data_IF_368557027671
#
_entry.id   IF_368557027671
#
_cell.length_a   1.000
_cell.length_b   1.000
_cell.length_c   1.000
_cell.angle_alpha   90.00
_cell.angle_beta   90.00
_cell.angle_gamma   90.00
#
_symmetry.space_group_name_H-M   'P 1'
#
loop_
_entity.id
_entity.type
_entity.pdbx_description
1 polymer ?
#
# COMPACT_ATOMS: atom_id res chain seq x y z
N UNK A 1 -2.82 7.18 23.95
CA UNK A 1 -2.90 5.68 23.35
C UNK A 1 -3.29 5.92 21.87
N UNK A 2 -1.81 5.28 20.66
CA UNK A 2 -1.57 5.38 19.56
C UNK A 2 -2.28 4.87 19.02
N UNK A 3 -2.74 5.24 18.04
CA UNK A 3 -4.32 5.03 16.83
C UNK A 3 -4.27 3.57 16.44
N UNK A 4 -2.68 3.41 16.14
CA UNK A 4 -2.26 2.09 15.59
C UNK A 4 -2.75 0.82 16.90
N UNK A 5 -2.98 0.79 18.22
CA UNK A 5 -3.33 0.26 18.85
C UNK A 5 -4.86 0.22 19.13
N UNK A 6 -5.54 0.92 18.78
CA UNK A 6 -6.77 0.83 18.53
C UNK A 6 -7.41 -0.09 17.23
N UNK A 7 -6.83 0.54 16.39
CA UNK A 7 -6.87 -0.30 15.18
C UNK A 7 -6.32 -1.89 15.08
N UNK A 8 -5.07 -1.96 15.66
CA UNK A 8 -4.79 -3.55 16.22
C UNK A 8 -5.68 -4.32 16.77
N UNK A 9 -6.20 -3.51 17.44
CA UNK A 9 -7.43 -4.32 18.70
C UNK A 9 -8.34 -4.37 17.98
N UNK A 10 -8.58 -3.35 16.88
CA UNK A 10 -9.87 -3.47 16.09
C UNK A 10 -9.91 -4.77 15.06
N UNK A 11 -9.14 -5.01 14.77
CA UNK A 11 -9.02 -6.25 13.76
C UNK A 11 -8.74 -7.49 14.18
N UNK A 12 -7.83 -7.55 15.64
CA UNK A 12 -7.79 -8.76 16.67
C UNK A 12 -9.12 -8.94 17.45
N UNK A 13 -9.88 -8.16 17.61
CA UNK A 13 -11.43 -8.01 17.63
C UNK A 13 -12.35 -8.78 16.99
N UNK A 14 -12.25 -8.35 15.22
CA UNK A 14 -12.83 -8.92 14.49
C UNK A 14 -12.71 -10.66 14.25
N UNK A 15 -11.37 -10.60 14.16
CA UNK A 15 -11.00 -12.46 14.44
C UNK A 15 -11.34 -13.02 15.46
N UNK A 16 -11.78 -12.28 16.60
CA UNK A 16 -11.97 -13.33 17.81
C UNK A 16 -13.43 -13.29 18.13
N UNK A 17 -14.06 -12.46 17.79
CA UNK A 17 -15.42 -12.04 17.98
C UNK A 17 -17.00 -12.90 17.30
N UNK A 18 -16.82 -13.63 16.43
CA UNK A 18 -17.71 -14.48 15.81
C UNK A 18 -18.02 -15.75 16.25
N UNK A 19 -18.91 -16.10 17.16
CA UNK A 19 -19.12 -17.41 17.92
C UNK A 19 -19.38 -18.58 16.82
N UNK A 20 -19.33 -18.91 16.00
CA UNK A 20 -19.20 -19.93 15.11
C UNK A 20 -18.11 -19.58 13.93
N UNK A 21 -16.45 -19.61 14.42
CA UNK A 21 -15.64 -19.34 12.93
C UNK A 21 -15.28 -20.37 12.27
N UNK A 22 -15.84 -20.77 10.91
CA UNK A 22 -15.17 -21.53 9.99
C UNK A 22 -13.45 -21.27 10.25
N UNK A 23 -13.21 -22.64 10.40
CA UNK A 23 -11.83 -22.10 10.95
C UNK A 23 -10.62 -21.78 9.85
N UNK A 24 -11.66 -21.74 8.24
CA UNK A 24 -10.66 -21.37 6.96
C UNK A 24 -11.22 -19.77 6.92
N UNK A 25 -12.16 -19.28 7.58
CA UNK A 25 -12.13 -17.74 8.01
C UNK A 25 -11.10 -17.31 8.80
N UNK A 26 -10.85 -17.91 10.17
CA UNK A 26 -9.69 -17.09 11.13
C UNK A 26 -8.46 -17.51 10.38
N UNK A 27 -8.50 -18.76 9.20
CA UNK A 27 -6.90 -18.67 9.10
C UNK A 27 -6.37 -17.95 7.81
N UNK A 28 -7.92 -17.49 6.72
CA UNK A 28 -7.86 -16.09 5.75
C UNK A 28 -7.69 -14.73 6.83
N UNK A 29 -8.25 -14.31 7.87
CA UNK A 29 -7.67 -13.51 8.78
C UNK A 29 -6.30 -12.95 9.02
N UNK A 30 -5.93 -13.94 9.44
CA UNK A 30 -4.27 -14.52 9.90
C UNK A 30 -3.38 -13.89 8.82
N UNK A 31 -3.62 -14.39 8.20
CA UNK A 31 -2.71 -14.91 6.67
C UNK A 31 -2.93 -13.33 6.35
N UNK A 32 -4.29 -12.48 5.93
CA UNK A 32 -3.96 -10.83 5.70
C UNK A 32 -3.74 -10.31 6.75
N UNK A 33 -3.22 -10.43 8.34
CA UNK A 33 -2.68 -9.54 9.16
C UNK A 33 -1.41 -9.81 9.05
N UNK A 34 -0.28 -10.84 8.57
CA UNK A 34 0.60 -10.79 8.82
C UNK A 34 0.76 -10.05 7.19
N UNK A 35 0.30 -10.43 6.36
CA UNK A 35 0.82 -9.41 4.78
C UNK A 35 0.48 -7.62 5.60
N UNK A 36 -0.45 -7.48 6.30
CA UNK A 36 -0.91 -6.15 6.65
C UNK A 36 -0.09 -5.55 8.00
N UNK A 37 0.71 -6.24 8.52
CA UNK A 37 1.68 -5.84 9.62
C UNK A 37 3.38 -5.53 8.84
N UNK A 38 3.69 -6.42 7.60
CA UNK A 38 4.50 -6.26 7.24
C UNK A 38 4.50 -4.98 6.52
N UNK A 39 3.20 -4.57 5.89
CA UNK A 39 3.04 -3.11 5.19
C UNK A 39 3.32 -2.09 6.08
N UNK A 40 2.88 -2.43 6.87
CA UNK A 40 3.12 -1.02 8.22
C UNK A 40 3.99 -0.76 8.34
N UNK A 41 4.89 -1.77 8.44
CA UNK A 41 6.52 -1.87 8.65
C UNK A 41 7.82 -1.11 7.91
N UNK A 42 6.89 -1.48 6.65
CA UNK A 42 8.25 -0.95 5.64
C UNK A 42 6.97 0.35 5.03
N UNK A 43 5.80 0.56 5.23
CA UNK A 43 5.65 2.26 5.32
C UNK A 43 5.95 3.20 6.24
N UNK A 44 5.94 2.59 7.31
CA UNK A 44 6.71 3.63 8.38
C UNK A 44 8.03 3.65 8.51
N UNK A 45 8.66 2.81 8.34
CA UNK A 45 10.34 2.99 7.54
C UNK A 45 10.50 4.08 6.51
N UNK A 46 9.34 3.89 5.39
CA UNK A 46 9.83 5.15 4.17
C UNK A 46 9.34 6.46 4.96
N UNK A 47 8.00 6.56 5.59
CA UNK A 47 7.50 7.64 6.14
C UNK A 47 9.15 8.44 7.36
N UNK A 48 9.62 7.51 7.97
CA UNK A 48 10.87 7.49 8.49
C UNK A 48 12.12 8.01 8.13
N UNK A 49 12.45 7.66 6.97
CA UNK A 49 13.73 8.05 5.80
C UNK A 49 12.62 9.78 5.06
N UNK A 50 11.67 9.30 4.76
CA UNK A 50 11.01 11.42 4.46
C UNK A 50 10.91 12.45 5.41
N UNK A 51 10.82 11.99 7.05
CA UNK A 51 10.74 12.78 7.50
C UNK A 51 12.56 13.46 7.81
N UNK A 52 13.51 12.32 7.93
CA UNK A 52 14.38 12.91 7.48
C UNK A 52 15.35 13.37 6.47
N UNK A 53 14.96 13.18 5.23
CA UNK A 53 15.20 13.69 4.11
C UNK A 53 15.46 15.27 3.76
N UNK A 54 13.79 16.10 4.71
CA UNK A 54 13.46 16.96 5.04
C UNK A 54 13.89 17.85 6.10
N UNK A 55 15.56 17.33 6.47
CA UNK A 55 16.51 18.01 7.57
C UNK A 55 17.82 17.97 7.17
N UNK A 56 18.22 16.82 6.18
CA UNK A 56 19.74 16.75 5.72
C UNK A 56 19.78 17.65 4.65
N UNK A 57 21.24 18.69 4.29
CA UNK A 57 21.14 19.55 2.79
C UNK A 57 22.03 19.24 2.19
N UNK A 58 22.12 17.60 2.02
CA UNK A 58 23.27 17.38 1.00
C UNK A 58 22.70 16.76 -0.44
N UNK A 59 22.74 17.14 -1.66
CA UNK A 59 22.06 16.36 -2.45
C UNK A 59 22.48 15.16 -2.85
N UNK A 60 23.98 14.67 -3.24
CA UNK A 60 24.02 12.89 -2.93
C UNK A 60 22.86 12.33 -1.95
N UNK A 61 23.28 12.67 -0.56
CA UNK A 61 22.50 11.86 0.15
C UNK A 61 20.96 11.91 -0.17
N UNK A 62 20.46 12.91 -0.03
CA UNK A 62 18.90 13.05 -0.90
C UNK A 62 18.65 11.89 -1.90
N UNK A 63 19.32 12.09 -3.10
CA UNK A 63 19.14 10.62 -3.66
C UNK A 63 18.91 9.27 -3.52
N UNK A 64 19.80 8.87 -2.51
CA UNK A 64 20.31 8.18 -1.82
C UNK A 64 19.21 7.61 -0.61
N UNK A 65 18.72 8.52 -0.01
CA UNK A 65 17.45 8.05 0.90
C UNK A 65 16.33 8.24 0.05
N UNK A 66 15.62 9.42 -1.07
CA UNK A 66 14.63 8.96 -2.02
C UNK A 66 14.39 7.57 -2.51
N UNK A 67 15.53 7.03 -2.89
CA UNK A 67 14.95 5.71 -3.49
C UNK A 67 14.99 4.34 -2.14
N UNK A 68 15.85 4.67 -1.56
CA UNK A 68 15.61 3.34 0.06
C UNK A 68 13.95 3.91 -0.17
N UNK A 69 13.41 5.14 0.35
CA UNK A 69 12.02 5.10 0.58
C UNK A 69 11.60 4.87 -0.47
N UNK A 70 11.27 4.55 -1.99
CA UNK A 70 10.81 4.37 -2.86
C UNK A 70 10.58 2.59 -2.81
N UNK A 71 11.81 2.43 -2.37
CA UNK A 71 11.67 0.80 -2.57
C UNK A 71 11.03 0.22 -1.29
N UNK A 72 10.85 1.02 0.20
CA UNK A 72 9.92 0.24 1.44
C UNK A 72 8.95 0.49 0.41
N UNK A 73 7.98 1.65 -0.05
CA UNK A 73 6.92 2.03 -0.74
C UNK A 73 6.61 1.24 -1.90
N UNK A 74 7.12 0.55 -2.52
CA UNK A 74 7.13 -0.10 -3.27
C UNK A 74 6.62 -1.86 -3.06
N UNK A 75 7.61 -2.05 -1.86
CA UNK A 75 7.30 -3.43 -1.03
C UNK A 75 5.73 -3.01 -0.24
N UNK A 76 5.27 -1.72 0.49
CA UNK A 76 4.31 -1.45 1.69
C UNK A 76 2.88 -1.94 0.20
N UNK A 77 3.09 -1.24 -0.74
CA UNK A 77 1.82 -1.65 -1.83
C UNK A 77 2.10 -2.75 -2.01
N UNK A 78 3.02 -3.82 -2.36
CA UNK A 78 2.98 -5.44 -2.47
C UNK A 78 2.32 -6.00 -1.77
N UNK A 79 2.86 -6.04 -0.52
CA UNK A 79 1.78 -6.62 0.49
C UNK A 79 0.67 -6.15 0.92
N UNK A 80 0.28 -4.93 0.90
CA UNK A 80 -1.53 -3.87 1.04
C UNK A 80 -1.63 -4.89 0.17
N UNK A 81 -1.47 -4.52 -1.31
CA UNK A 81 -2.37 -5.43 -2.77
C UNK A 81 -2.36 -7.23 -1.84
N UNK A 82 -1.56 -7.63 -1.35
CA UNK A 82 -1.61 -9.62 -0.97
C UNK A 82 -2.87 -9.19 -0.47
N UNK A 83 -2.34 -8.42 0.79
CA UNK A 83 -3.41 -8.21 2.04
C UNK A 83 -4.84 -8.21 1.48
N UNK A 84 -5.62 -7.49 0.50
CA UNK A 84 -6.84 -7.15 -0.31
C UNK A 84 -7.17 -8.85 -0.51
N UNK A 85 -6.68 -9.16 -1.54
CA UNK A 85 -6.45 -10.41 -2.26
C UNK A 85 -6.75 -11.86 -1.27
N UNK A 86 -6.08 -11.51 -0.42
CA UNK A 86 -6.25 -12.48 1.58
C UNK A 86 -8.11 -11.87 1.61
N UNK A 87 -8.55 -11.09 1.68
CA UNK A 87 -9.65 -10.83 2.07
C UNK A 87 -10.40 -11.25 1.35
N UNK A 88 -10.43 -10.57 -0.08
CA UNK A 88 -11.39 -10.92 -1.28
C UNK A 88 -11.78 -12.02 -1.26
N UNK A 89 -10.79 -12.80 -1.74
CA UNK A 89 -10.21 -13.91 -2.39
C UNK A 89 -9.97 -15.28 -1.47
N UNK A 90 -9.59 -14.73 -0.36
CA UNK A 90 -9.15 -16.00 0.90
C UNK A 90 -7.73 -16.89 0.80
N UNK A 91 -7.26 -16.49 -0.59
CA UNK A 91 -5.89 -16.94 -0.73
C UNK A 91 -5.27 -16.05 -1.92
N UNK A 92 -3.78 -15.52 -1.46
CA UNK A 92 -2.96 -15.52 -2.96
C UNK A 92 -2.56 -16.83 -3.53
N UNK A 93 -3.40 -16.97 -4.42
CA UNK A 93 -3.30 -18.53 -5.39
C UNK A 93 -2.58 -18.44 -5.88
N UNK A 94 -2.06 -19.73 -5.65
CA UNK A 94 -0.47 -20.37 -5.48
C UNK A 94 0.34 -19.21 -5.13
N UNK A 95 1.82 -19.72 -4.58
CA UNK A 95 2.98 -18.75 -4.10
C UNK A 95 3.26 -17.90 -5.28
N UNK A 96 2.34 -17.10 -5.83
CA UNK A 96 2.28 -16.05 -6.50
C UNK A 96 3.63 -14.93 -6.06
N UNK A 97 4.81 -15.68 -6.71
CA UNK A 97 6.07 -14.93 -6.92
C UNK A 97 5.71 -13.79 -7.79
N UNK A 98 4.87 -13.19 -8.53
CA UNK A 98 4.80 -12.10 -9.03
C UNK A 98 4.99 -10.98 -8.32
N UNK A 99 6.05 -10.60 -8.30
CA UNK A 99 6.02 -8.88 -7.53
C UNK A 99 5.72 -8.11 -8.21
N UNK A 100 4.90 -8.04 -9.29
CA UNK A 100 4.37 -7.19 -10.32
C UNK A 100 2.85 -6.60 -9.53
N UNK A 101 3.22 -5.16 -9.53
CA UNK A 101 2.16 -4.45 -8.68
C UNK A 101 1.15 -4.48 -9.62
N UNK A 102 1.17 -4.08 -10.81
CA UNK A 102 -0.09 -4.40 -11.77
C UNK A 102 -1.20 -5.51 -12.08
N UNK A 103 -0.06 -6.81 -11.96
CA UNK A 103 -0.72 -7.98 -11.87
C UNK A 103 -1.53 -8.52 -10.68
N UNK A 104 -0.95 -7.80 -9.64
CA UNK A 104 -1.31 -7.69 -8.24
C UNK A 104 -2.63 -7.11 -8.18
N UNK A 105 -2.98 -6.35 -8.42
CA UNK A 105 -4.04 -5.37 -8.26
C UNK A 105 -4.91 -5.49 -9.87
N UNK A 106 -4.66 -5.90 -10.95
CA UNK A 106 -5.55 -6.92 -11.35
C UNK A 106 -6.01 -7.95 -11.11
N UNK A 107 -6.12 -8.63 -10.53
CA UNK A 107 -6.63 -9.56 -9.39
C UNK A 107 -7.75 -9.38 -8.53
N UNK A 108 -7.80 -8.05 -7.73
CA UNK A 108 -8.87 -7.70 -7.04
C UNK A 108 -10.14 -7.63 -7.67
N UNK A 109 -11.35 -7.15 -7.13
CA UNK A 109 -12.82 -7.18 -7.72
C UNK A 109 -12.70 -5.77 -8.15
N UNK A 110 -13.20 -5.70 -9.24
CA UNK A 110 -13.56 -4.76 -9.70
C UNK A 110 -13.84 -3.05 -9.24
N UNK A 111 -14.77 -3.32 -8.21
CA UNK A 111 -15.34 -2.44 -6.85
C UNK A 111 -14.08 -2.16 -5.99
N UNK A 112 -13.18 -3.01 -6.01
CA UNK A 112 -11.97 -2.39 -4.86
C UNK A 112 -11.16 -1.67 -5.77
N UNK A 113 -10.83 -1.98 -7.08
CA UNK A 113 -9.88 -1.22 -8.47
C UNK A 113 -10.30 0.08 -8.22
N UNK A 114 -11.77 0.28 -8.31
CA UNK A 114 -12.56 1.16 -8.69
C UNK A 114 -12.01 2.29 -7.80
N UNK A 115 -12.50 1.66 -6.49
CA UNK A 115 -12.60 2.38 -5.52
C UNK A 115 -10.77 2.81 -4.67
N UNK A 116 -10.00 2.12 -4.99
CA UNK A 116 -8.24 2.56 -4.70
C UNK A 116 -8.40 3.48 -5.85
N UNK A 117 -8.42 3.37 -6.87
CA UNK A 117 -8.23 4.37 -8.05
C UNK A 117 -9.25 5.93 -7.99
N UNK A 118 -10.49 5.78 -7.06
CA UNK A 118 -10.98 7.03 -6.39
C UNK A 118 -10.30 7.87 -5.97
N UNK A 119 -9.74 7.01 -4.68
CA UNK A 119 -9.11 7.56 -3.77
C UNK A 119 -7.85 8.49 -4.37
N UNK A 120 -6.99 7.53 -4.91
CA UNK A 120 -5.87 8.26 -5.45
C UNK A 120 -6.38 9.49 -6.17
N UNK A 121 -6.98 9.43 -7.15
CA UNK A 121 -7.80 10.73 -7.79
C UNK A 121 -8.22 11.96 -6.93
N UNK A 122 -8.54 11.39 -6.00
CA UNK A 122 -9.49 12.42 -4.61
C UNK A 122 -8.05 13.37 -4.09
N UNK A 123 -6.73 12.16 -3.58
CA UNK A 123 -5.97 12.47 -3.19
C UNK A 123 -5.08 13.77 -3.94
N UNK A 124 -4.77 13.28 -5.26
CA UNK A 124 -3.64 14.16 -6.63
C UNK A 124 -4.54 15.34 -6.22
N UNK A 125 -6.07 15.58 -6.59
CA UNK A 125 -6.87 16.59 -6.57
C UNK A 125 -6.65 17.58 -5.25
N UNK A 126 -6.43 17.30 -4.50
CA UNK A 126 -6.21 18.07 -2.59
C UNK A 126 -4.37 18.27 -2.87
N UNK A 127 -3.66 17.65 -3.49
CA UNK A 127 -2.68 18.25 -3.60
C UNK A 127 -2.46 19.41 -4.43
N UNK A 128 -3.18 19.28 -6.07
CA UNK A 128 -2.65 20.13 -6.79
C UNK A 128 -3.67 21.30 -6.27
N UNK A 129 -4.36 21.48 -5.34
CA UNK A 129 -4.82 22.52 -4.69
C UNK A 129 -3.99 23.40 -3.86
N UNK A 130 -2.86 22.71 -3.23
CA UNK A 130 -1.72 23.06 -1.87
C UNK A 130 -0.75 23.61 -3.03
N UNK A 131 -0.65 22.98 -4.17
CA UNK A 131 0.73 23.52 -4.94
C UNK A 131 0.25 23.30 -6.18
N UNK A 132 0.52 24.97 -6.33
CA UNK A 132 -0.37 25.91 -7.78
C UNK A 132 0.65 25.33 -8.47
N UNK A 133 1.75 25.05 -8.82
CA UNK A 133 2.74 24.53 -10.02
C UNK A 133 2.86 22.99 -9.93
N UNK A 134 3.25 22.34 -11.33
CA UNK A 134 3.52 21.23 -11.26
C UNK A 134 2.86 20.00 -11.77
N UNK A 135 1.68 19.34 -11.51
CA UNK A 135 0.90 18.69 -11.85
C UNK A 135 0.14 18.75 -12.77
N UNK A 136 0.75 18.05 -13.65
CA UNK A 136 0.11 17.83 -14.95
C UNK A 136 -1.16 17.06 -14.82
N UNK A 137 -2.94 16.93 -14.73
CA UNK A 137 -3.73 16.16 -14.45
C UNK A 137 -4.02 15.28 -15.17
N UNK A 138 -2.92 15.06 -16.69
CA UNK A 138 -3.37 14.21 -16.92
C UNK A 138 -3.52 12.66 -16.11
N UNK A 139 -4.76 11.94 -16.44
CA UNK A 139 -5.06 10.83 -16.06
C UNK A 139 -3.60 9.64 -16.24
N UNK A 140 -2.72 9.93 -14.85
CA UNK A 140 -1.44 8.91 -14.65
C UNK A 140 -2.64 7.70 -14.49
N UNK A 141 -3.18 7.21 -15.38
CA UNK A 141 -3.73 5.52 -15.27
C UNK A 141 -3.07 5.19 -13.84
N UNK A 142 -4.06 4.62 -12.96
CA UNK A 142 -3.12 4.27 -11.86
C UNK A 142 -2.60 3.04 -11.71
N UNK A 143 -3.04 2.42 -12.95
CA UNK A 143 -2.33 0.81 -13.88
C UNK A 143 -0.93 1.44 -14.19
N UNK A 144 -0.47 2.53 -15.18
CA UNK A 144 0.58 3.08 -15.48
C UNK A 144 1.64 3.32 -13.89
N UNK A 145 1.21 3.95 -13.32
CA UNK A 145 1.56 4.17 -11.37
C UNK A 145 2.13 2.94 -10.78
N UNK A 146 1.79 2.18 -11.10
CA UNK A 146 1.60 0.41 -10.58
C UNK A 146 3.00 0.05 -11.60
N UNK A 147 3.14 -0.17 -12.60
CA UNK A 147 4.03 0.00 -13.49
C UNK A 147 5.41 0.32 -13.34
N UNK A 148 5.39 1.62 -12.84
CA UNK A 148 6.58 2.84 -12.86
C UNK A 148 7.49 1.95 -11.22
N UNK A 149 6.08 1.97 -10.60
CA UNK A 149 6.31 1.16 -9.43
C UNK A 149 7.27 -0.41 -9.11
N UNK A 150 6.97 -0.93 -9.97
CA UNK A 150 7.48 -2.64 -10.39
C UNK A 150 9.22 -2.13 -10.39
N UNK A 151 9.89 -0.88 -10.88
CA UNK A 151 11.29 -0.66 -11.48
C UNK A 151 11.83 -0.05 -10.61
N UNK A 152 11.48 0.48 -8.85
CA UNK A 152 12.44 1.02 -8.47
C UNK A 152 13.49 -0.03 -7.49
N UNK A 153 13.08 -1.63 -7.32
CA UNK A 153 13.91 -2.69 -6.86
C UNK A 153 15.01 -2.86 -8.07
N UNK A 154 14.61 -2.45 -8.92
CA UNK A 154 15.44 -2.95 -10.35
C UNK A 154 16.86 -2.15 -10.38
N UNK A 155 16.03 -0.90 -10.61
CA UNK A 155 16.93 0.29 -10.42
C UNK A 155 17.67 0.79 -9.30
N UNK A 156 17.22 0.98 -8.36
CA UNK A 156 18.28 0.60 -7.29
C UNK A 156 19.29 -0.67 -6.71
N UNK A 157 18.98 -1.59 -7.21
CA UNK A 157 19.96 -2.85 -7.18
C UNK A 157 21.19 -2.58 -8.30
N UNK A 158 20.55 -1.77 -9.38
CA UNK A 158 21.35 -1.82 -10.62
C UNK A 158 22.50 -0.37 -10.48
N UNK A 159 21.98 0.64 -9.72
CA UNK A 159 22.27 1.81 -9.62
C UNK A 159 24.06 1.50 -9.40
N UNK A 160 24.18 0.62 -8.39
CA UNK A 160 25.68 0.76 -7.45
C UNK A 160 26.22 0.03 -8.49
N UNK A 161 26.02 -0.95 -9.55
CA UNK A 161 26.56 -1.91 -10.49
C UNK A 161 26.81 -0.74 -11.78
N UNK A 162 26.07 -0.28 -12.56
CA UNK A 162 25.68 0.35 -13.89
C UNK A 162 25.93 2.26 -13.80
N UNK A 163 26.30 2.40 -12.95
CA UNK A 163 25.57 3.73 -12.48
C UNK A 163 24.63 4.57 -13.29
N UNK A 164 23.38 3.88 -13.55
CA UNK A 164 21.98 4.51 -13.96
C UNK A 164 21.83 5.58 -13.29
N UNK A 165 21.43 6.40 -14.18
CA UNK A 165 21.10 8.09 -13.41
C UNK A 165 19.64 7.43 -11.99
N UNK A 166 19.10 8.05 -11.53
CA UNK A 166 17.93 7.64 -10.30
C UNK A 166 16.25 8.16 -11.04
N UNK A 167 15.57 7.67 -11.66
CA UNK A 167 14.43 8.37 -11.96
C UNK A 167 13.96 8.83 -10.43
N UNK A 168 13.27 10.03 -10.23
CA UNK A 168 12.69 10.32 -9.12
C UNK A 168 11.53 10.19 -9.47
N UNK A 169 10.64 8.74 -8.83
CA UNK A 169 9.44 8.58 -9.24
C UNK A 169 8.55 9.27 -8.34
N UNK A 170 7.47 10.13 -8.86
CA UNK A 170 6.26 10.39 -8.72
C UNK A 170 5.53 9.58 -7.58
N UNK A 171 5.89 8.81 -6.16
CA UNK A 171 5.39 7.55 -5.21
C UNK A 171 4.12 9.13 -5.26
N UNK A 172 3.23 9.29 -5.68
CA UNK A 172 2.18 10.10 -5.26
C UNK A 172 0.99 8.86 -5.24
N UNK A 173 0.97 9.35 -3.41
CA UNK A 173 0.05 8.85 -2.57
C UNK A 173 -0.70 7.24 -2.78
N UNK A 174 -0.12 6.44 -3.48
CA UNK A 174 -0.78 5.54 -4.00
C UNK A 174 -1.14 4.36 -2.62
N UNK A 175 0.33 4.28 -1.93
CA UNK A 175 0.68 3.69 -0.42
C UNK A 175 -0.50 3.93 0.08
N UNK A 176 -0.94 5.08 0.34
CA UNK A 176 -2.04 5.65 1.66
C UNK A 176 -3.45 5.46 1.05
N UNK A 177 -3.74 5.47 -0.33
CA UNK A 177 -5.05 4.81 -0.78
C UNK A 177 -5.25 3.08 -0.59
N UNK A 178 -3.92 2.74 -1.42
CA UNK A 178 -4.80 0.97 -1.20
C UNK A 178 -4.64 0.51 0.45
N UNK A 179 -3.97 1.87 1.46
CA UNK A 179 -4.29 1.23 3.22
C UNK A 179 -5.49 1.55 3.12
N UNK A 180 -5.83 3.08 2.57
CA UNK A 180 -7.29 3.00 3.76
C UNK A 180 -8.42 2.40 2.61
N UNK A 181 -8.39 1.67 1.59
CA UNK A 181 -9.13 0.61 0.96
C UNK A 181 -9.33 -0.37 2.01
N UNK A 182 -8.23 -1.19 2.25
CA UNK A 182 -8.05 -2.03 3.39
C UNK A 182 -8.97 -1.41 4.61
N UNK A 183 -9.00 -0.56 5.59
CA UNK A 183 -9.57 0.27 6.25
C UNK A 183 -11.03 0.18 6.26
N UNK A 184 -11.57 0.95 5.28
CA UNK A 184 -12.87 0.94 4.67
C UNK A 184 -13.68 -1.03 4.49
N UNK A 185 -12.56 -1.88 3.95
CA UNK A 185 -13.23 -2.68 3.76
C UNK A 185 -13.21 -3.99 5.43
N UNK A 186 -12.22 -3.65 6.03
CA UNK A 186 -12.06 -4.18 7.65
C UNK A 186 -13.56 -3.41 8.07
N UNK A 187 -14.39 -2.14 8.00
CA UNK A 187 -15.14 -1.54 8.92
C UNK A 187 -16.47 -1.94 7.85
N UNK A 188 -16.55 -1.92 6.31
CA UNK A 188 -17.93 -2.82 6.23
C UNK A 188 -18.13 -4.03 6.42
N UNK A 189 -16.97 -5.13 6.97
CA UNK A 189 -16.86 -6.59 7.53
C UNK A 189 -17.52 -6.16 8.60
N UNK A 190 -17.00 -5.13 9.56
CA UNK A 190 -17.50 -5.24 10.83
C UNK A 190 -19.01 -4.68 10.89
N UNK A 191 -19.41 -4.21 10.13
CA UNK A 191 -20.75 -3.76 9.83
C UNK A 191 -21.91 -4.61 9.72
N UNK A 192 -21.26 -5.50 8.53
CA UNK A 192 -22.13 -6.93 8.01
C UNK A 192 -22.38 -7.44 9.48
N UNK A 193 -21.29 -7.75 9.87
CA UNK A 193 -21.14 -8.96 11.33
C UNK A 193 -22.19 -8.51 12.68
N UNK A 194 -21.54 -7.27 12.88
CA UNK A 194 -22.60 -6.05 14.27
C UNK A 194 -23.83 -6.49 13.63
N UNK A 195 -24.58 -6.69 12.61
CA UNK A 195 -26.07 -6.57 12.33
C UNK A 195 -26.51 -7.91 12.45
N UNK A 196 -25.55 -9.28 12.50
CA UNK A 196 -26.36 -10.46 11.91
C UNK A 196 -26.09 -11.20 14.10
N UNK A 197 -26.31 -10.42 14.34
CA UNK A 197 -26.06 -10.49 16.35
C UNK A 197 -26.76 -9.45 17.21
#
# INVERSE_FOLDING_TARGET
MDDYLKDHIRFLKFVKGVDSIDANRLAKAAEAQKYFDAAENFYRASQTIYYNLNKEGSEEKELGMINVFNVNHSFAIELYLKCLICIEKGEVKGKNRNHLLFKLYSVLSTSTQERIKHLYNESSLKLQHATVFLVNPNEDDFVEILKEIDTPFEIFRYYFEKGVELPIYKLNNAVSCIRAVIFEVEELIHQKYAALF
#
